data_IF_283223804000
#
_entry.id   IF_283223804000
#
_cell.length_a   1.000
_cell.length_b   1.000
_cell.length_c   1.000
_cell.angle_alpha   90.00
_cell.angle_beta   90.00
_cell.angle_gamma   90.00
#
_symmetry.space_group_name_H-M   'P 1'
#
loop_
_entity.id
_entity.type
_entity.pdbx_description
1 polymer ?
#
# COMPACT_ATOMS: atom_id res chain seq x y z
N UNK A 1 -10.95 11.11 15.65
CA UNK A 1 -10.14 9.87 16.01
C UNK A 1 -9.65 10.03 17.19
N UNK A 2 -10.39 9.47 18.11
CA UNK A 2 -9.99 9.34 19.63
C UNK A 2 -8.36 8.36 19.14
N UNK A 3 -7.09 8.49 19.42
CA UNK A 3 -6.23 7.79 19.42
C UNK A 3 -6.28 7.07 20.52
N UNK A 4 -6.65 5.57 20.95
CA UNK A 4 -5.92 4.78 21.84
C UNK A 4 -4.52 4.95 21.54
N UNK A 5 -3.65 5.08 22.82
CA UNK A 5 -2.42 5.18 23.22
C UNK A 5 -1.68 4.01 22.13
N UNK A 6 -0.62 3.85 21.14
CA UNK A 6 -0.32 2.94 21.10
C UNK A 6 1.54 3.13 21.73
N UNK A 7 1.40 1.95 21.96
CA UNK A 7 2.43 2.15 22.84
C UNK A 7 4.17 2.50 22.21
N UNK A 8 4.67 3.93 22.67
CA UNK A 8 5.92 4.59 22.04
C UNK A 8 6.41 3.45 21.45
N UNK A 9 7.07 3.40 19.94
CA UNK A 9 8.23 2.61 19.56
C UNK A 9 9.24 3.27 19.73
N UNK A 10 10.71 3.30 20.60
CA UNK A 10 11.58 4.54 20.46
C UNK A 10 12.36 4.48 19.11
N UNK A 11 12.63 6.16 18.90
CA UNK A 11 12.96 6.61 17.33
C UNK A 11 14.37 5.50 17.33
N UNK A 12 15.07 4.58 17.67
CA UNK A 12 16.11 3.84 16.88
C UNK A 12 15.60 2.72 16.98
N UNK A 13 14.95 2.23 16.86
CA UNK A 13 13.98 0.67 16.11
C UNK A 13 13.61 0.91 14.95
N UNK A 14 13.49 1.78 14.24
CA UNK A 14 12.86 2.21 12.58
C UNK A 14 13.65 2.19 11.41
N UNK A 15 15.32 1.72 12.18
CA UNK A 15 15.98 1.61 11.07
C UNK A 15 16.93 0.49 10.20
N UNK A 16 16.67 -0.56 11.16
CA UNK A 16 16.71 -1.83 11.04
C UNK A 16 15.93 -3.08 10.31
N UNK A 17 14.78 -2.32 9.44
CA UNK A 17 13.72 -3.04 9.30
C UNK A 17 13.53 -2.94 7.42
N UNK A 18 14.69 -1.91 6.71
CA UNK A 18 14.49 -1.87 5.34
C UNK A 18 15.18 -2.92 4.28
N UNK A 19 16.22 -4.11 4.72
CA UNK A 19 17.06 -5.28 4.07
C UNK A 19 16.65 -6.24 5.12
N UNK A 20 15.93 -7.35 4.35
CA UNK A 20 15.61 -8.53 5.31
C UNK A 20 14.70 -9.32 5.72
N UNK A 21 14.16 -10.39 4.76
CA UNK A 21 13.32 -11.20 4.66
C UNK A 21 13.48 -12.17 6.06
N UNK A 22 12.43 -12.19 6.33
CA UNK A 22 12.49 -13.66 7.77
C UNK A 22 13.78 -14.43 8.18
N UNK A 23 13.82 -13.78 9.78
CA UNK A 23 14.37 -14.74 10.25
C UNK A 23 13.96 -13.91 11.99
N UNK A 24 14.02 -15.19 12.81
CA UNK A 24 13.02 -15.20 13.79
C UNK A 24 14.13 -14.10 15.08
N UNK A 25 13.46 -13.60 15.81
CA UNK A 25 13.99 -13.05 16.82
C UNK A 25 14.32 -14.14 18.13
N UNK A 26 15.86 -13.87 17.52
CA UNK A 26 16.31 -14.27 19.22
C UNK A 26 17.80 -13.46 19.59
N UNK A 27 17.55 -12.97 20.62
CA UNK A 27 18.63 -12.43 21.69
C UNK A 27 19.84 -11.56 20.97
N UNK A 28 19.43 -9.96 21.21
CA UNK A 28 21.01 -9.50 21.30
C UNK A 28 22.17 -9.92 22.47
N UNK A 29 23.06 -10.51 22.00
CA UNK A 29 24.16 -10.60 22.09
C UNK A 29 25.29 -9.54 21.59
N UNK A 30 26.15 -8.95 22.12
CA UNK A 30 26.49 -7.86 21.74
C UNK A 30 27.70 -9.21 21.14
N UNK A 31 28.53 -8.80 19.97
CA UNK A 31 29.41 -8.90 19.37
C UNK A 31 30.33 -7.96 18.77
N UNK A 32 31.30 -7.88 19.66
CA UNK A 32 32.47 -7.29 18.67
C UNK A 32 32.93 -7.70 17.48
N UNK A 33 33.32 -6.57 16.28
CA UNK A 33 34.20 -6.52 15.55
C UNK A 33 34.77 -7.59 14.93
N UNK A 34 34.12 -8.07 13.74
CA UNK A 34 34.75 -8.69 12.52
C UNK A 34 34.38 -8.22 11.36
N UNK A 35 34.89 -7.34 10.60
CA UNK A 35 34.92 -6.79 9.72
C UNK A 35 35.11 -8.36 8.14
N UNK A 36 33.79 -8.74 8.10
CA UNK A 36 34.43 -9.94 6.55
C UNK A 36 33.82 -8.46 5.80
N UNK A 37 34.92 -8.68 4.76
CA UNK A 37 35.18 -7.43 3.54
C UNK A 37 34.36 -8.84 2.34
N UNK A 38 33.53 -8.30 2.11
CA UNK A 38 32.57 -8.90 0.84
C UNK A 38 33.34 -8.27 -0.42
N UNK A 39 34.52 -8.66 -0.67
CA UNK A 39 34.94 -8.33 -1.99
C UNK A 39 33.76 -8.27 -3.38
N UNK A 40 33.07 -7.28 -3.23
CA UNK A 40 32.22 -7.30 -4.52
C UNK A 40 32.78 -6.75 -5.34
N UNK A 41 32.87 -8.20 -6.66
CA UNK A 41 33.15 -8.06 -7.88
C UNK A 41 32.74 -6.44 -8.48
N UNK A 42 33.62 -5.87 -8.87
CA UNK A 42 33.31 -4.34 -9.68
C UNK A 42 33.33 -4.72 -10.80
N UNK A 43 32.81 -5.12 -11.43
CA UNK A 43 32.72 -5.01 -12.82
C UNK A 43 33.71 -3.87 -13.61
N UNK A 44 34.60 -4.13 -14.45
CA UNK A 44 35.27 -3.04 -15.33
C UNK A 44 34.05 -2.50 -16.08
N UNK A 45 33.71 -0.60 -16.06
CA UNK A 45 33.47 0.01 -16.25
C UNK A 45 33.91 0.11 -18.03
N UNK A 46 32.58 -0.19 -18.90
CA UNK A 46 32.41 -0.37 -20.39
C UNK A 46 31.84 -1.30 -21.08
N UNK A 47 30.59 -2.13 -20.35
CA UNK A 47 29.74 -2.63 -21.01
C UNK A 47 28.18 -1.92 -20.90
N UNK A 48 27.56 -1.77 -21.54
CA UNK A 48 26.71 -2.18 -20.81
C UNK A 48 26.35 -3.67 -21.33
N UNK A 49 24.93 -3.89 -19.74
CA UNK A 49 24.71 -5.03 -19.72
C UNK A 49 23.70 -5.90 -20.63
N UNK A 50 24.25 -6.98 -21.47
CA UNK A 50 23.11 -7.19 -22.52
C UNK A 50 21.51 -7.08 -21.97
N UNK A 51 20.77 -6.64 -23.09
CA UNK A 51 19.46 -6.21 -22.72
C UNK A 51 18.52 -7.62 -22.58
N UNK A 52 18.64 -8.19 -21.26
CA UNK A 52 17.78 -9.05 -20.76
C UNK A 52 16.49 -9.31 -21.22
N UNK A 53 15.75 -10.03 -21.35
CA UNK A 53 14.08 -10.08 -22.30
C UNK A 53 13.49 -10.68 -20.67
N UNK A 54 12.18 -9.91 -20.68
CA UNK A 54 11.63 -11.61 -19.92
C UNK A 54 10.96 -12.64 -20.44
N UNK A 55 9.97 -13.28 -19.52
CA UNK A 55 9.39 -14.30 -20.32
C UNK A 55 8.39 -14.38 -21.43
N UNK A 56 7.89 -12.93 -21.65
CA UNK A 56 7.03 -12.85 -22.68
C UNK A 56 8.07 -11.70 -23.55
N UNK A 57 9.52 -12.07 -23.44
CA UNK A 57 10.04 -11.27 -24.59
C UNK A 57 10.55 -9.80 -24.73
N UNK A 58 9.43 -9.07 -23.27
CA UNK A 58 9.89 -7.70 -23.22
C UNK A 58 11.10 -7.59 -22.94
N UNK A 59 11.71 -6.46 -23.08
CA UNK A 59 12.94 -5.38 -23.04
C UNK A 59 13.21 -5.27 -21.58
N UNK A 60 13.94 -5.95 -20.13
CA UNK A 60 13.95 -5.51 -19.53
C UNK A 60 14.78 -4.44 -19.30
N UNK A 61 14.74 -3.35 -18.94
CA UNK A 61 15.67 -2.32 -18.76
C UNK A 61 16.54 -2.45 -17.52
N UNK A 62 18.01 -2.50 -18.05
CA UNK A 62 19.02 -2.68 -17.22
C UNK A 62 19.05 -1.34 -15.74
N UNK A 63 18.85 -1.83 -14.96
CA UNK A 63 18.88 -0.95 -13.48
C UNK A 63 20.39 -0.77 -12.30
N UNK A 64 20.82 0.05 -12.87
CA UNK A 64 22.37 0.46 -12.43
C UNK A 64 22.19 0.67 -10.74
N UNK A 65 22.30 -0.11 -9.55
CA UNK A 65 22.62 -0.05 -8.76
C UNK A 65 24.02 0.72 -8.10
N UNK A 66 24.11 2.29 -7.56
CA UNK A 66 25.24 2.13 -7.43
C UNK A 66 24.94 3.41 -6.40
N UNK A 67 25.36 3.51 -5.08
CA UNK A 67 25.32 4.45 -3.71
C UNK A 67 25.81 5.71 -3.99
N UNK A 68 26.04 6.13 -5.48
CA UNK A 68 26.18 7.38 -5.64
C UNK A 68 25.16 8.11 -6.88
N UNK A 69 24.43 6.86 -7.13
CA UNK A 69 23.19 7.19 -7.89
C UNK A 69 21.80 7.70 -7.13
N UNK A 70 22.26 7.59 -5.71
CA UNK A 70 20.86 8.13 -5.08
C UNK A 70 20.64 9.26 -4.59
N UNK A 71 19.29 9.44 -5.52
CA UNK A 71 18.87 11.13 -5.45
C UNK A 71 18.75 12.01 -3.74
N UNK A 72 17.70 10.52 -3.25
CA UNK A 72 17.71 10.63 -1.90
C UNK A 72 16.57 9.83 -1.11
N UNK A 73 16.53 9.90 -0.08
CA UNK A 73 16.29 8.41 1.12
C UNK A 73 14.96 9.17 1.51
N UNK A 74 13.91 8.49 1.36
CA UNK A 74 12.74 8.74 2.28
C UNK A 74 11.70 7.81 3.10
N UNK A 75 11.49 8.36 4.26
CA UNK A 75 10.88 7.34 5.43
C UNK A 75 9.18 7.64 5.71
N UNK A 76 8.98 6.40 5.53
CA UNK A 76 7.41 6.95 6.02
C UNK A 76 7.07 6.22 7.00
N UNK A 77 5.80 6.43 7.97
CA UNK A 77 4.98 5.38 9.02
C UNK A 77 4.51 4.58 8.41
N UNK A 78 4.32 3.35 8.24
CA UNK A 78 2.74 2.59 8.16
C UNK A 78 1.76 2.77 9.36
N UNK A 79 0.68 2.83 9.37
CA UNK A 79 -0.44 2.88 10.42
C UNK A 79 -0.58 1.19 9.84
N UNK A 80 0.22 0.28 10.64
CA UNK A 80 -0.39 -0.76 11.04
C UNK A 80 -0.75 -1.33 12.50
N UNK A 81 -1.68 -2.06 11.53
CA UNK A 81 -2.77 -2.48 13.30
C UNK A 81 -2.43 -4.18 12.87
N UNK A 82 -1.95 -5.12 13.55
CA UNK A 82 -1.47 -6.31 13.46
C UNK A 82 -3.16 -7.29 13.51
N UNK A 83 -3.84 -6.16 14.06
CA UNK A 83 -5.54 -7.13 13.95
C UNK A 83 -6.55 -6.33 12.36
N UNK A 84 -5.56 -5.93 11.34
CA UNK A 84 -5.61 -5.68 10.21
C UNK A 84 -6.57 -3.99 10.60
N UNK A 85 -7.16 -3.37 9.16
CA UNK A 85 -7.76 -1.78 9.34
C UNK A 85 -9.09 -1.91 9.86
N UNK A 86 -9.38 -1.04 10.45
CA UNK A 86 -10.67 -0.76 10.94
C UNK A 86 -11.69 0.12 10.26
N UNK A 87 -12.63 -0.55 9.28
CA UNK A 87 -13.93 0.21 8.92
C UNK A 87 -14.88 -0.19 10.21
N UNK A 88 -15.23 1.14 10.66
CA UNK A 88 -16.69 0.35 12.10
C UNK A 88 -17.58 2.19 12.04
N UNK A 89 -18.58 1.73 11.96
CA UNK A 89 -19.55 2.98 12.40
C UNK A 89 -19.91 2.89 13.96
N UNK A 90 -19.28 4.52 14.60
CA UNK A 90 -19.62 5.08 16.19
C UNK A 90 -20.80 5.96 16.08
N UNK A 91 -21.15 6.36 17.21
CA UNK A 91 -21.51 7.81 17.58
C UNK A 91 -20.85 8.52 18.49
N UNK A 92 -20.88 10.16 17.94
CA UNK A 92 -20.13 11.32 18.76
C UNK A 92 -20.91 12.18 18.83
N UNK A 93 -21.58 12.93 19.73
CA UNK A 93 -22.65 13.73 20.00
C UNK A 93 -23.68 13.69 19.33
N UNK A 94 -24.59 12.58 19.27
CA UNK A 94 -25.50 12.53 18.05
C UNK A 94 -25.24 12.43 16.45
N UNK A 95 -24.02 12.21 16.50
CA UNK A 95 -23.68 12.37 14.89
C UNK A 95 -23.08 11.15 14.79
N UNK A 96 -23.35 10.31 13.29
CA UNK A 96 -22.64 9.25 12.58
C UNK A 96 -21.34 9.51 12.49
N UNK A 97 -20.10 8.39 13.07
CA UNK A 97 -18.91 8.73 13.23
C UNK A 97 -18.34 7.70 12.87
N UNK A 98 -17.86 7.12 11.74
CA UNK A 98 -16.80 6.35 10.55
C UNK A 98 -15.75 6.74 11.00
N UNK A 99 -15.13 4.89 11.02
CA UNK A 99 -13.92 4.82 11.95
C UNK A 99 -13.19 4.25 10.39
N UNK A 100 -12.29 4.85 9.77
CA UNK A 100 -11.48 4.14 8.35
C UNK A 100 -10.03 4.08 8.42
N UNK A 101 -8.95 3.48 9.08
CA UNK A 101 -8.05 3.76 9.60
C UNK A 101 -7.05 2.04 9.52
N UNK A 102 -5.63 2.43 9.49
CA UNK A 102 -5.36 1.55 10.31
C UNK A 102 -4.59 0.15 9.19
N UNK A 103 -4.45 0.70 7.78
CA UNK A 103 -4.45 -0.20 6.29
C UNK A 103 -2.87 -0.66 6.44
N UNK A 104 -1.66 -0.49 7.13
CA UNK A 104 -0.75 -0.72 7.08
C UNK A 104 0.08 -0.88 5.58
N UNK A 105 0.53 -1.39 4.75
CA UNK A 105 1.08 -1.33 3.64
C UNK A 105 0.42 -1.57 2.58
N UNK A 106 -1.31 -1.86 3.07
CA UNK A 106 -1.86 -1.72 1.87
C UNK A 106 -3.12 -0.49 1.84
N UNK A 107 -2.68 0.64 2.26
CA UNK A 107 -3.34 1.76 2.48
C UNK A 107 -3.85 2.15 0.98
N UNK A 108 -2.72 2.07 -0.19
CA UNK A 108 -3.47 2.66 -1.53
C UNK A 108 -4.75 1.65 -1.86
N UNK A 109 -4.28 0.00 -2.28
CA UNK A 109 -4.31 -0.60 -2.73
C UNK A 109 -5.84 -1.07 -2.17
N UNK A 110 -6.28 -0.60 -0.98
CA UNK A 110 -7.50 -1.43 -0.21
C UNK A 110 -8.37 0.41 -0.17
N UNK A 111 -7.94 1.27 -0.31
CA UNK A 111 -8.71 2.80 -0.22
C UNK A 111 -9.87 2.82 -0.82
N UNK A 112 -10.46 2.15 -2.32
CA UNK A 112 -11.72 2.34 -2.79
C UNK A 112 -12.48 1.61 -2.12
N UNK A 113 -12.27 0.01 -1.72
CA UNK A 113 -13.08 -0.35 -0.72
C UNK A 113 -12.93 -0.08 0.25
N UNK A 114 -12.36 -0.07 1.15
CA UNK A 114 -12.46 0.77 2.72
C UNK A 114 -13.40 1.96 2.82
N UNK A 115 -13.09 2.67 1.77
CA UNK A 115 -13.82 4.09 1.50
C UNK A 115 -15.26 3.91 1.15
N UNK A 116 -15.48 2.77 0.27
CA UNK A 116 -16.69 2.10 0.01
C UNK A 116 -17.77 1.37 1.36
N UNK A 117 -16.97 0.61 1.92
CA UNK A 117 -17.67 0.18 2.98
C UNK A 117 -17.85 1.54 4.25
N UNK A 118 -16.80 2.37 4.34
CA UNK A 118 -17.02 3.64 5.26
C UNK A 118 -18.46 4.21 4.90
N UNK A 119 -18.53 4.61 3.55
CA UNK A 119 -19.93 5.49 2.98
C UNK A 119 -20.85 4.66 3.18
N UNK A 120 -21.36 3.68 3.20
CA UNK A 120 -22.18 2.26 3.33
C UNK A 120 -22.67 2.43 4.71
N UNK A 121 -21.30 2.13 5.83
CA UNK A 121 -21.77 2.53 7.39
C UNK A 121 -22.34 3.92 7.84
N UNK A 122 -21.95 4.69 6.85
CA UNK A 122 -22.60 6.26 7.10
C UNK A 122 -24.16 6.26 6.79
N UNK A 123 -24.74 5.43 5.90
CA UNK A 123 -25.67 5.78 5.86
C UNK A 123 -26.22 6.59 4.59
N UNK A 124 -27.34 7.10 5.02
CA UNK A 124 -27.71 8.11 3.85
C UNK A 124 -27.02 9.36 3.92
N UNK A 125 -26.59 9.91 2.97
CA UNK A 125 -25.59 11.06 2.87
C UNK A 125 -26.05 11.86 1.96
N UNK A 126 -26.96 11.98 0.89
CA UNK A 126 -27.47 12.68 0.02
C UNK A 126 -28.01 14.16 0.58
N UNK A 127 -27.29 15.04 0.38
CA UNK A 127 -27.77 16.70 0.65
C UNK A 127 -27.06 16.83 2.33
N UNK A 128 -25.92 15.83 2.86
CA UNK A 128 -25.72 16.12 3.81
C UNK A 128 -24.34 16.69 4.24
N UNK A 129 -24.37 17.08 5.09
CA UNK A 129 -22.66 17.82 5.22
C UNK A 129 -21.80 16.90 5.99
N UNK A 130 -20.45 16.36 5.62
CA UNK A 130 -19.95 15.39 6.00
C UNK A 130 -18.36 16.29 6.11
N UNK A 131 -17.91 15.94 7.34
CA UNK A 131 -16.17 15.76 7.62
C UNK A 131 -15.70 14.99 7.27
N UNK A 132 -14.45 15.22 7.09
CA UNK A 132 -13.95 13.79 6.40
C UNK A 132 -12.13 14.37 7.03
N UNK A 133 -11.93 13.68 8.18
CA UNK A 133 -10.00 13.88 8.39
C UNK A 133 -9.09 13.18 7.95
N UNK A 134 -8.61 13.94 7.70
CA UNK A 134 -6.83 13.38 6.71
C UNK A 134 -7.20 13.79 5.15
N UNK A 135 -6.05 14.00 4.55
CA UNK A 135 -5.55 14.53 3.14
C UNK A 135 -5.01 13.38 2.44
N UNK A 136 -4.90 12.18 3.14
CA UNK A 136 -4.16 11.04 2.18
C UNK A 136 -5.20 10.09 1.37
N UNK A 137 -4.79 9.11 0.87
CA UNK A 137 -5.39 8.60 0.16
C UNK A 137 -6.80 8.04 0.84
N UNK A 138 -6.64 7.47 2.09
CA UNK A 138 -8.04 6.61 2.80
C UNK A 138 -9.09 8.36 2.90
N UNK A 139 -8.81 9.01 3.33
CA UNK A 139 -9.67 10.52 3.34
C UNK A 139 -10.25 11.04 2.00
N UNK A 140 -9.42 11.25 0.92
CA UNK A 140 -9.72 11.49 -0.22
C UNK A 140 -10.52 10.68 -0.97
N UNK A 141 -10.15 9.26 -1.19
CA UNK A 141 -11.71 8.55 -1.78
C UNK A 141 -12.99 8.33 -0.49
N UNK A 142 -12.54 8.52 0.32
CA UNK A 142 -13.93 8.26 1.20
C UNK A 142 -14.37 9.99 0.89
N UNK A 143 -13.67 11.05 0.84
CA UNK A 143 -14.31 11.78 -0.13
C UNK A 143 -14.89 11.99 -1.31
N UNK A 144 -14.25 11.56 -2.05
CA UNK A 144 -14.85 11.09 -3.54
C UNK A 144 -16.19 10.09 -3.31
N UNK A 145 -16.13 9.42 -2.53
CA UNK A 145 -17.27 8.22 -2.42
C UNK A 145 -18.10 9.35 -2.00
N UNK A 146 -18.07 10.04 -1.00
CA UNK A 146 -19.37 10.94 -0.35
C UNK A 146 -19.76 12.05 -1.20
N UNK A 147 -19.16 12.66 -1.99
CA UNK A 147 -19.84 13.22 -3.05
C UNK A 147 -20.15 12.51 -3.93
N UNK A 148 -19.97 11.63 -4.92
CA UNK A 148 -20.71 10.11 -5.73
C UNK A 148 -22.20 10.08 -4.95
N UNK A 149 -21.91 9.98 -3.84
CA UNK A 149 -23.72 9.40 -3.13
C UNK A 149 -24.59 11.35 -2.27
N UNK A 150 -23.83 12.18 -3.51
CA UNK A 150 -24.83 13.45 -3.06
C UNK A 150 -24.06 14.49 -2.42
N UNK A 151 -23.54 13.93 -1.10
CA UNK A 151 -22.89 14.39 0.29
C UNK A 151 -21.76 16.10 -0.06
N UNK A 152 -22.17 16.93 0.77
CA UNK A 152 -21.53 18.43 0.75
C UNK A 152 -20.09 17.79 1.44
N UNK A 153 -18.95 17.31 0.94
CA UNK A 153 -17.95 17.41 1.91
C UNK A 153 -16.47 18.65 2.32
N UNK A 154 -16.62 18.22 3.90
CA UNK A 154 -15.34 19.31 4.05
C UNK A 154 -14.17 18.58 4.65
N UNK A 155 -13.13 18.62 4.20
CA UNK A 155 -11.70 17.55 4.42
C UNK A 155 -11.04 18.66 5.30
N UNK A 156 -10.26 18.08 6.43
CA UNK A 156 -9.78 18.47 7.16
C UNK A 156 -8.47 17.83 7.52
N UNK A 157 -7.69 18.60 7.88
CA UNK A 157 -6.18 17.68 7.35
C UNK A 157 -5.21 18.59 7.71
N UNK A 158 -3.66 18.02 8.28
CA UNK A 158 -2.51 18.65 8.50
C UNK A 158 -1.67 18.80 7.51
N UNK A 159 -1.79 18.06 6.45
CA UNK A 159 -1.12 17.98 5.08
C UNK A 159 -1.73 17.66 3.74
N UNK A 160 -1.16 18.00 2.57
CA UNK A 160 -2.13 17.49 1.45
C UNK A 160 -1.23 16.75 0.12
N UNK A 161 -1.55 16.01 -0.44
CA UNK A 161 -0.41 16.17 -1.46
C UNK A 161 0.76 17.09 -2.21
N UNK A 162 1.84 16.46 -2.02
CA UNK A 162 2.33 15.15 -2.20
C UNK A 162 3.08 15.35 -0.78
N UNK A 163 2.58 16.01 0.26
CA UNK A 163 3.19 15.73 1.67
C UNK A 163 2.59 14.90 2.51
N UNK A 164 1.78 14.04 2.41
CA UNK A 164 1.17 12.71 2.61
C UNK A 164 1.86 11.59 2.87
N UNK A 165 1.98 10.64 3.83
CA UNK A 165 2.39 9.55 4.01
C UNK A 165 2.36 8.51 3.46
N UNK A 166 0.92 8.82 2.03
CA UNK A 166 0.22 8.01 1.09
C UNK A 166 1.55 8.10 -0.20
N UNK A 167 2.34 9.68 -0.34
CA UNK A 167 2.98 9.75 -0.90
C UNK A 167 4.12 9.00 -1.40
N UNK A 168 4.62 8.05 -0.03
CA UNK A 168 5.73 7.71 -0.31
C UNK A 168 5.38 6.21 -0.04
N UNK A 169 4.46 5.68 -0.54
CA UNK A 169 3.68 4.74 -0.98
C UNK A 169 4.63 3.74 -2.09
N UNK A 170 4.84 2.29 -2.28
CA UNK A 170 5.61 1.58 -3.40
C UNK A 170 3.99 1.42 -4.48
N UNK A 171 3.00 1.23 -3.62
CA UNK A 171 1.34 1.11 -4.33
C UNK A 171 1.46 0.30 -5.80
N UNK A 172 2.55 -1.09 -5.77
CA UNK A 172 2.05 -2.07 -6.79
C UNK A 172 0.79 -2.56 -5.98
N UNK A 173 -0.25 -2.64 -6.86
CA UNK A 173 -1.91 -2.99 -6.28
C UNK A 173 -1.33 -4.59 -5.62
N UNK A 174 -1.22 -5.20 -4.57
CA UNK A 174 -1.02 -6.42 -3.88
C UNK A 174 -1.48 -5.75 -2.16
N UNK A 175 -2.51 -6.45 -1.99
CA UNK A 175 -2.29 -5.78 -0.40
C UNK A 175 -2.13 -6.74 0.27
N UNK A 176 -0.97 -6.76 0.53
CA UNK A 176 0.01 -7.20 1.89
C UNK A 176 0.75 -5.94 3.10
N UNK A 177 1.10 -6.68 3.93
CA UNK A 177 1.37 -5.79 4.79
C UNK A 177 0.41 -5.24 6.06
N UNK A 178 -1.05 -5.62 5.85
CA UNK A 178 -2.65 -5.30 6.83
C UNK A 178 -2.49 -5.74 7.62
N UNK A 179 -2.43 -7.05 7.96
CA UNK A 179 -2.85 -7.82 9.37
C UNK A 179 -1.61 -8.86 9.45
N UNK A 180 -1.77 -9.48 10.87
CA UNK A 180 -1.09 -10.77 11.09
C UNK A 180 -2.07 -11.93 11.02
N UNK A 181 -1.42 -13.03 10.53
CA UNK A 181 -2.33 -14.03 10.23
C UNK A 181 -3.12 -14.29 11.48
N UNK A 182 -1.87 -14.59 12.45
CA UNK A 182 -2.55 -15.17 13.96
C UNK A 182 -3.80 -14.11 14.51
N UNK A 183 -3.77 -12.68 14.25
CA UNK A 183 -4.87 -12.01 14.72
C UNK A 183 -5.99 -11.51 14.06
N UNK A 184 -6.30 -12.43 12.97
CA UNK A 184 -7.46 -12.32 11.45
C UNK A 184 -8.44 -13.13 12.01
N UNK A 185 -9.75 -12.10 12.27
CA UNK A 185 -10.95 -12.83 12.31
C UNK A 185 -11.37 -13.05 11.22
N UNK A 186 -12.56 -13.71 11.36
CA UNK A 186 -14.09 -13.89 10.17
C UNK A 186 -14.59 -12.22 9.72
N UNK A 187 -14.80 -12.16 10.45
CA UNK A 187 -15.37 -10.66 10.11
C UNK A 187 -14.24 -9.84 9.27
N UNK A 188 -12.73 -10.01 10.26
CA UNK A 188 -12.09 -9.06 9.34
C UNK A 188 -11.48 -9.41 8.00
N UNK A 189 -11.60 -10.70 8.00
CA UNK A 189 -11.15 -11.28 6.33
C UNK A 189 -12.56 -11.04 5.67
N UNK A 190 -13.50 -11.23 6.12
CA UNK A 190 -15.06 -10.88 4.72
C UNK A 190 -14.52 -8.94 4.70
N UNK A 191 -14.03 -8.24 5.56
CA UNK A 191 -14.11 -7.08 5.18
C UNK A 191 -13.01 -6.90 4.32
N UNK A 192 -11.92 -7.36 4.79
CA UNK A 192 -10.71 -7.32 3.73
C UNK A 192 -10.71 -7.97 2.15
N UNK A 193 -11.78 -9.13 1.78
CA UNK A 193 -11.91 -9.59 0.77
C UNK A 193 -12.93 -8.62 -0.08
N UNK A 194 -13.50 -8.13 0.78
CA UNK A 194 -15.07 -6.92 -0.13
C UNK A 194 -14.01 -6.19 -0.33
N UNK A 195 -13.09 -5.35 0.27
CA UNK A 195 -12.50 -3.67 0.45
C UNK A 195 -11.17 -4.23 -1.00
N UNK A 196 -10.81 -5.53 -0.65
CA UNK A 196 -9.84 -5.61 -1.76
C UNK A 196 -10.50 -6.24 -3.13
N UNK A 197 -11.43 -6.94 -3.31
CA UNK A 197 -12.22 -6.85 -4.73
C UNK A 197 -12.77 -5.44 -5.11
N UNK A 198 -13.63 -4.87 -4.49
CA UNK A 198 -14.00 -3.40 -5.17
C UNK A 198 -12.98 -2.55 -5.42
N UNK A 199 -11.70 -2.36 -4.30
CA UNK A 199 -10.76 -1.67 -4.70
C UNK A 199 -9.83 -2.13 -6.30
N UNK A 200 -9.95 -3.13 -6.77
CA UNK A 200 -9.12 -3.85 -7.48
C UNK A 200 -10.06 -3.51 -8.87
N UNK A 201 -11.62 -3.93 -9.01
CA UNK A 201 -12.22 -3.07 -9.83
C UNK A 201 -12.41 -1.97 -9.83
N UNK A 202 -11.96 -0.90 -9.09
CA UNK A 202 -12.39 0.43 -9.39
C UNK A 202 -10.75 1.17 -9.62
N UNK A 203 -10.06 0.52 -9.52
CA UNK A 203 -8.49 1.27 -9.95
C UNK A 203 -8.40 0.24 -11.47
N UNK A 204 -9.10 -0.60 -11.89
CA UNK A 204 -9.45 -0.81 -13.30
C UNK A 204 -10.09 0.08 -14.21
N UNK A 205 -11.19 0.65 -13.48
CA UNK A 205 -12.01 1.94 -14.13
C UNK A 205 -11.09 2.89 -14.58
N UNK A 206 -10.03 3.48 -13.71
CA UNK A 206 -9.58 4.26 -13.39
C UNK A 206 -7.70 4.13 -14.14
N UNK A 207 -7.79 3.17 -14.68
CA UNK A 207 -6.76 2.42 -15.41
C UNK A 207 -6.46 3.74 -16.73
N UNK A 208 -5.20 4.08 -16.87
CA UNK A 208 -4.51 4.92 -18.05
C UNK A 208 -3.48 6.11 -16.96
N UNK A 209 -3.25 7.17 -17.94
CA UNK A 209 -1.93 7.67 -17.65
C UNK A 209 -2.49 8.97 -16.72
N UNK A 210 -3.83 9.72 -17.03
CA UNK A 210 -4.18 10.65 -16.31
C UNK A 210 -3.99 9.97 -14.87
N UNK A 211 -4.19 9.01 -14.29
CA UNK A 211 -4.17 8.47 -12.91
C UNK A 211 -3.10 7.76 -12.48
N UNK A 212 -1.98 7.46 -13.44
CA UNK A 212 -0.87 6.98 -12.67
C UNK A 212 -0.92 5.22 -12.88
N UNK A 213 -2.53 4.70 -13.53
CA UNK A 213 -2.64 3.62 -13.15
C UNK A 213 -2.48 2.89 -14.39
N UNK A 214 -1.15 2.08 -14.31
CA UNK A 214 -0.58 0.93 -15.22
C UNK A 214 -0.81 -0.22 -15.00
N UNK A 215 -1.22 -1.34 -15.93
CA UNK A 215 -0.65 -3.32 -15.98
C UNK A 215 0.67 -3.36 -16.18
N UNK A 216 1.25 -4.04 -15.40
CA UNK A 216 2.44 -4.97 -15.66
C UNK A 216 2.53 -5.90 -14.88
N UNK A 217 3.83 -6.92 -15.37
CA UNK A 217 4.17 -7.91 -14.82
C UNK A 217 4.59 -8.31 -13.65
N UNK A 218 4.45 -8.59 -12.56
CA UNK A 218 5.10 -8.82 -11.39
C UNK A 218 6.07 -9.88 -11.36
N UNK A 219 7.34 -9.81 -10.70
CA UNK A 219 7.78 -11.08 -10.43
C UNK A 219 8.55 -11.23 -8.80
N UNK A 220 7.75 -12.34 -8.47
CA UNK A 220 7.85 -12.70 -6.48
C UNK A 220 9.19 -13.34 -6.89
N UNK A 221 10.59 -13.06 -6.80
CA UNK A 221 11.22 -14.17 -6.52
C UNK A 221 11.51 -14.74 -5.18
N UNK A 222 12.15 -16.22 -4.92
CA UNK A 222 12.37 -16.78 -3.89
C UNK A 222 13.24 -17.72 -3.85
N UNK A 223 13.78 -18.21 -2.87
CA UNK A 223 14.90 -19.32 -2.81
C UNK A 223 14.51 -20.62 -2.51
N UNK A 224 13.20 -20.28 -2.40
CA UNK A 224 12.48 -21.88 -2.66
C UNK A 224 10.93 -21.97 -3.34
N UNK A 225 10.59 -22.92 -3.56
CA UNK A 225 9.40 -23.01 -4.39
C UNK A 225 8.12 -22.19 -3.93
N UNK A 226 7.65 -21.04 -4.45
CA UNK A 226 6.47 -20.01 -3.92
C UNK A 226 5.49 -20.58 -3.07
N UNK A 227 5.37 -20.23 -2.29
CA UNK A 227 4.35 -20.46 -0.92
C UNK A 227 2.90 -19.91 -1.09
N UNK A 228 1.98 -20.92 -0.93
CA UNK A 228 0.57 -20.69 -1.30
C UNK A 228 -0.07 -20.28 0.54
N UNK A 229 -0.65 -19.21 0.46
CA UNK A 229 -1.27 -18.58 1.81
C UNK A 229 -2.23 -18.42 1.66
N UNK A 230 -3.01 -18.07 2.85
CA UNK A 230 -4.47 -16.85 2.87
C UNK A 230 -4.96 -16.30 1.72
N UNK A 231 -4.02 -14.97 1.50
CA UNK A 231 -4.44 -14.70 0.09
C UNK A 231 -4.40 -14.46 -1.10
N UNK A 232 -2.76 -15.60 -0.84
CA UNK A 232 -2.31 -15.41 -2.49
C UNK A 232 -2.00 -16.88 -3.34
N UNK A 233 -1.45 -17.51 -4.02
CA UNK A 233 -1.35 -18.53 -4.69
C UNK A 233 -2.60 -19.21 -4.99
N UNK A 234 -2.40 -20.82 -5.24
CA UNK A 234 -4.04 -21.58 -5.77
C UNK A 234 -4.62 -21.93 -4.50
N UNK A 235 -6.04 -21.61 -3.63
CA UNK A 235 -6.82 -21.56 -2.79
C UNK A 235 -6.67 -20.23 -2.33
N UNK A 236 -5.63 -19.05 -2.55
CA UNK A 236 -5.80 -17.99 -1.48
C UNK A 236 -7.57 -17.31 -2.39
N UNK A 237 -7.33 -16.50 -1.05
CA UNK A 237 -9.16 -15.63 -1.25
C UNK A 237 -9.13 -14.45 -2.43
N UNK A 238 -7.90 -13.87 -2.78
CA UNK A 238 -7.57 -13.10 -3.70
C UNK A 238 -7.09 -13.63 -4.87
N UNK A 239 -7.22 -15.36 -5.44
CA UNK A 239 -6.58 -16.17 -6.13
C UNK A 239 -7.17 -15.15 -7.61
N UNK A 240 -8.48 -15.17 -7.40
CA UNK A 240 -8.65 -14.67 -8.90
C UNK A 240 -8.22 -13.29 -9.74
N UNK A 241 -8.01 -12.46 -8.34
CA UNK A 241 -7.11 -10.76 -9.27
C UNK A 241 -5.95 -10.98 -9.46
N UNK A 242 -4.80 -12.50 -9.34
CA UNK A 242 -3.79 -12.66 -9.79
C UNK A 242 -4.06 -13.40 -11.34
N UNK A 243 -3.95 -12.44 -12.04
CA UNK A 243 -3.96 -12.54 -13.17
C UNK A 243 -2.75 -13.07 -13.94
N UNK A 244 -3.18 -14.15 -14.75
CA UNK A 244 -1.55 -15.33 -15.27
C UNK A 244 -0.83 -15.76 -14.09
N UNK A 245 -1.44 -15.82 -13.20
CA UNK A 245 -0.42 -16.73 -12.16
C UNK A 245 0.67 -17.53 -12.49
N UNK A 246 1.65 -17.69 -12.20
CA UNK A 246 2.39 -18.41 -12.99
C UNK A 246 3.76 -18.95 -12.43
N UNK A 247 3.58 -20.20 -11.62
CA UNK A 247 5.37 -20.51 -10.69
C UNK A 247 5.98 -20.97 -11.89
N UNK A 248 7.85 -20.15 -11.67
CA UNK A 248 8.76 -20.78 -12.58
C UNK A 248 9.55 -21.66 -11.63
N UNK A 249 10.54 -22.77 -11.75
CA UNK A 249 11.35 -23.58 -11.35
C UNK A 249 12.63 -22.97 -11.38
N UNK A 250 13.82 -23.52 -11.21
CA UNK A 250 14.95 -23.65 -11.40
C UNK A 250 15.42 -23.97 -13.20
N UNK A 251 16.19 -23.04 -13.40
CA UNK A 251 15.97 -22.45 -14.87
C UNK A 251 15.10 -22.42 -16.00
N UNK A 252 13.35 -22.04 -15.35
CA UNK A 252 12.68 -21.88 -15.99
C UNK A 252 12.72 -20.06 -16.20
N UNK A 253 13.07 -19.54 -15.82
CA UNK A 253 13.03 -17.69 -15.80
C UNK A 253 14.54 -16.96 -15.98
N UNK A 254 15.49 -15.68 -16.43
CA UNK A 254 15.83 -15.18 -16.53
C UNK A 254 16.67 -14.33 -15.19
N UNK A 255 16.08 -14.65 -14.21
CA UNK A 255 16.21 -14.01 -12.59
C UNK A 255 17.25 -14.55 -11.98
N UNK A 256 17.90 -13.58 -10.92
CA UNK A 256 18.95 -14.36 -10.12
C UNK A 256 18.66 -15.22 -8.88
N UNK A 257 17.61 -16.20 -9.10
CA UNK A 257 16.82 -16.94 -7.88
C UNK A 257 16.67 -17.89 -8.62
N UNK A 258 16.24 -19.10 -7.62
CA UNK A 258 15.95 -20.40 -8.80
C UNK A 258 14.46 -20.62 -8.70
N UNK A 259 13.73 -19.85 -8.10
CA UNK A 259 12.36 -19.45 -8.27
C UNK A 259 11.58 -18.10 -8.53
N UNK A 260 10.59 -18.47 -8.80
CA UNK A 260 9.54 -16.94 -9.84
C UNK A 260 8.20 -17.63 -10.14
N UNK A 261 7.66 -16.46 -9.31
CA UNK A 261 6.10 -15.96 -9.45
C UNK A 261 5.76 -14.98 -9.67
N UNK A 262 5.36 -15.03 -11.01
CA UNK A 262 4.77 -14.29 -12.07
C UNK A 262 3.25 -14.17 -11.51
N UNK A 263 2.51 -12.90 -11.95
CA UNK A 263 1.15 -12.50 -11.83
C UNK A 263 1.22 -10.95 -12.79
N UNK A 264 0.49 -10.47 -13.06
CA UNK A 264 -0.08 -9.14 -13.49
C UNK A 264 -0.96 -8.60 -12.75
N UNK A 265 -0.61 -7.44 -12.14
CA UNK A 265 -1.00 -6.63 -11.30
C UNK A 265 -0.74 -4.96 -11.67
N UNK A 266 -1.39 -3.52 -11.19
CA UNK A 266 -1.72 -2.60 -11.43
C UNK A 266 -0.17 -2.26 -11.04
N UNK A 267 -0.15 -0.94 -11.30
CA UNK A 267 0.38 0.20 -10.65
C UNK A 267 -0.03 1.62 -10.52
N UNK A 268 0.19 1.87 -9.13
CA UNK A 268 -0.32 3.08 -8.82
C UNK A 268 0.79 4.10 -8.93
N UNK A 269 0.95 4.92 -9.71
CA UNK A 269 2.21 6.58 -9.28
C UNK A 269 1.59 6.82 -7.86
N UNK A 270 2.03 6.89 -7.03
CA UNK A 270 1.24 7.99 -6.37
C UNK A 270 1.36 9.32 -5.99
N UNK A 271 2.48 9.63 -6.77
CA UNK A 271 2.74 11.42 -6.87
C UNK A 271 1.63 11.84 -7.79
N UNK A 272 1.12 10.59 -9.49
CA UNK A 272 0.31 11.21 -10.18
C UNK A 272 -1.13 10.97 -9.66
N UNK A 273 -1.31 9.72 -8.80
CA UNK A 273 -2.32 9.39 -8.58
C UNK A 273 -3.14 10.39 -7.36
N UNK A 274 -2.51 10.66 -6.25
CA UNK A 274 -2.98 11.11 -5.55
C UNK A 274 -3.07 12.74 -5.74
N UNK A 275 -2.39 13.58 -6.43
CA UNK A 275 -2.33 14.98 -6.70
C UNK A 275 -4.18 14.99 -7.54
N UNK A 276 -4.07 13.96 -9.18
CA UNK A 276 -5.36 13.82 -9.50
C UNK A 276 -6.51 13.43 -9.17
N UNK A 277 -6.78 13.09 -7.58
CA UNK A 277 -8.11 12.52 -7.00
C UNK A 277 -7.78 13.62 -6.01
N UNK A 278 -7.02 14.58 -5.50
CA UNK A 278 -7.43 15.73 -4.56
C UNK A 278 -7.65 17.03 -5.75
N UNK A 279 -7.49 16.56 -7.21
CA UNK A 279 -7.74 18.27 -8.18
C UNK A 279 -9.57 17.37 -7.87
N UNK A 280 -9.78 16.84 -8.40
CA UNK A 280 -11.36 15.53 -8.36
C UNK A 280 -12.05 15.89 -7.51
N UNK A 281 -11.82 16.08 -6.24
CA UNK A 281 -12.39 16.09 -5.34
C UNK A 281 -12.44 17.29 -4.89
N UNK A 282 -11.18 18.29 -5.10
CA UNK A 282 -11.91 20.04 -5.48
C UNK A 282 -12.83 20.34 -6.27
N UNK A 283 -12.94 20.22 -7.45
CA UNK A 283 -13.73 20.35 -8.65
C UNK A 283 -15.03 19.82 -8.33
N UNK A 284 -15.02 18.48 -7.63
CA UNK A 284 -16.37 18.38 -6.76
C UNK A 284 -17.35 19.02 -5.96
N UNK A 285 -16.27 20.36 -5.93
CA UNK A 285 -16.78 21.24 -4.48
C UNK A 285 -16.85 20.76 -3.04
N UNK A 286 -15.40 19.73 -2.75
CA UNK A 286 -15.34 19.74 -1.28
C UNK A 286 -14.00 21.15 -0.88
N UNK A 287 -14.73 21.71 0.10
CA UNK A 287 -13.80 22.53 1.07
C UNK A 287 -12.88 21.51 1.88
N UNK A 288 -11.58 22.34 1.44
CA UNK A 288 -10.15 21.79 2.29
C UNK A 288 -9.97 22.93 2.88
N UNK A 289 -9.50 22.31 4.54
CA UNK A 289 -9.13 23.18 5.66
C UNK A 289 -7.71 22.58 6.07
N UNK A 290 -6.96 23.23 6.58
CA UNK A 290 -5.24 22.57 6.51
C UNK A 290 -5.50 23.32 8.13
N UNK A 291 -5.44 21.98 8.78
CA UNK A 291 -5.97 22.00 10.64
C UNK A 291 -5.45 20.98 11.23
N UNK A 292 -4.51 20.79 11.59
CA UNK A 292 -3.66 19.93 12.94
C UNK A 292 -4.86 19.81 14.01
N UNK A 293 -5.19 18.66 14.14
CA UNK A 293 -6.28 18.84 15.92
C UNK A 293 -4.96 18.27 16.68
N UNK A 294 -5.04 18.61 18.13
CA UNK A 294 -3.99 18.37 18.91
C UNK A 294 -4.87 17.92 19.82
N UNK A 295 -4.37 17.15 20.69
CA UNK A 295 -4.79 16.11 22.05
C UNK A 295 -6.23 17.07 22.77
N UNK A 296 -7.44 16.85 22.91
CA UNK A 296 -7.77 17.70 23.32
C UNK A 296 -8.83 18.82 23.14
N UNK A 297 -8.84 19.00 21.99
CA UNK A 297 -9.17 20.57 21.12
C UNK A 297 -9.67 19.69 19.37
#
# INVERSE_FOLDING_TARGET
>A
WIVEPCAMMNRRSAICLALGGLAGIQGCRKREDGAAKTDAVISPAGSEPPARKDMEGNSLVPVTVDPEQVIRTIGGLRPFRSSGFVVRRDELGGKTLVHNYGHGGGGITLSWGSAHLAVEMAGEVSGKECAVVGGGVMGLSTARLLQLHGAKVTIYTSDLPPNTTSNVAGAQWWPFSVFDDNRRTDAFAQQYVAAAKYSYEYFQRLGGPRWGVKWLPNYYLSQGPPKNGWIAGPGGVLRDLQVGLHDFGPGEHVFPAPYARRFHTMMIEPSVYLAELLAEVQAAGARVEIRKFVDGN
#
